data_IF_487881550369
#
_entry.id   IF_487881550369
#
_cell.length_a   1.000
_cell.length_b   1.000
_cell.length_c   1.000
_cell.angle_alpha   90.00
_cell.angle_beta   90.00
_cell.angle_gamma   90.00
#
_symmetry.space_group_name_H-M   'P 1'
#
loop_
_entity.id
_entity.type
_entity.pdbx_description
1 polymer ?
#
# COMPACT_ATOMS: atom_id res chain seq x y z
N UNK A 1 -3.80 -6.30 -21.20
CA UNK A 1 -4.78 -5.91 -20.07
C UNK A 1 -4.58 -6.47 -18.69
N UNK A 2 -5.39 -7.91 -18.68
CA UNK A 2 -5.99 -8.62 -17.45
C UNK A 2 -4.74 -9.38 -17.14
N UNK A 3 -3.56 -9.39 -17.75
CA UNK A 3 -2.31 -10.40 -17.36
C UNK A 3 -1.10 -9.22 -16.59
N UNK A 4 -1.52 -7.61 -16.87
CA UNK A 4 -0.58 -7.05 -16.10
C UNK A 4 -1.50 -6.49 -14.43
N UNK A 5 -2.23 -6.30 -14.91
CA UNK A 5 -3.17 -6.16 -12.98
C UNK A 5 -2.60 -7.00 -11.91
N UNK A 6 -2.38 -8.53 -13.01
CA UNK A 6 -2.15 -9.66 -12.27
C UNK A 6 -1.24 -9.45 -11.78
N UNK A 7 0.07 -9.24 -12.47
CA UNK A 7 1.69 -9.19 -12.21
C UNK A 7 1.80 -7.59 -11.05
N UNK A 8 0.98 -6.46 -11.59
CA UNK A 8 1.04 -5.17 -10.33
C UNK A 8 0.93 -6.10 -8.73
N UNK A 9 -0.06 -7.08 -8.47
CA UNK A 9 -0.23 -7.31 -7.09
C UNK A 9 1.08 -8.31 -6.90
N UNK A 10 1.62 -8.98 -7.74
CA UNK A 10 3.33 -9.47 -7.17
C UNK A 10 4.11 -8.36 -6.80
N UNK A 11 4.34 -7.43 -7.85
CA UNK A 11 5.42 -6.68 -7.61
C UNK A 11 4.99 -5.65 -6.54
N UNK A 12 4.24 -5.29 -5.65
CA UNK A 12 4.64 -5.06 -4.46
C UNK A 12 5.52 -6.22 -3.75
N UNK A 13 5.57 -7.51 -3.75
CA UNK A 13 6.41 -8.49 -3.05
C UNK A 13 8.23 -7.97 -3.36
N UNK A 14 8.16 -7.05 -4.45
CA UNK A 14 9.46 -7.42 -5.07
C UNK A 14 10.71 -5.77 -3.80
N UNK A 15 9.89 -5.34 -2.55
CA UNK A 15 10.81 -4.81 -1.77
C UNK A 15 11.58 -5.77 -0.92
N UNK A 16 11.07 -6.91 -0.61
CA UNK A 16 11.65 -8.49 -0.05
C UNK A 16 13.64 -8.71 -0.62
N UNK A 17 13.71 -8.22 -1.93
CA UNK A 17 14.68 -9.30 -2.30
C UNK A 17 16.29 -8.26 -2.30
N UNK A 18 16.40 -7.34 -1.30
CA UNK A 18 17.77 -6.99 -1.06
C UNK A 18 18.51 -7.80 0.18
N UNK A 19 18.61 -9.12 0.48
CA UNK A 19 18.75 -9.78 1.68
C UNK A 19 19.20 -11.11 0.99
N UNK A 20 20.33 -11.86 0.21
CA UNK A 20 20.34 -12.98 0.21
C UNK A 20 20.08 -14.39 0.60
N UNK A 21 19.86 -15.27 -0.68
CA UNK A 21 19.72 -16.50 -1.06
C UNK A 21 19.55 -17.62 0.07
N UNK A 22 18.62 -18.38 -0.34
CA UNK A 22 18.15 -19.82 -0.11
C UNK A 22 16.99 -20.57 -1.42
N UNK A 23 17.16 -21.34 -2.58
CA UNK A 23 16.41 -21.51 -3.39
C UNK A 23 15.54 -22.34 -2.42
N UNK A 24 14.50 -22.19 -2.03
CA UNK A 24 13.04 -23.37 -1.85
C UNK A 24 12.16 -23.56 -2.75
N UNK A 25 11.84 -25.05 -3.35
CA UNK A 25 11.13 -25.13 -3.97
C UNK A 25 9.49 -24.50 -4.40
N UNK A 26 9.38 -24.60 -5.41
CA UNK A 26 7.73 -23.85 -5.71
C UNK A 26 6.60 -24.40 -5.96
N UNK A 27 6.03 -24.38 -4.67
CA UNK A 27 4.66 -24.32 -4.34
C UNK A 27 4.04 -23.07 -4.90
N UNK A 28 3.20 -22.89 -5.78
CA UNK A 28 2.30 -21.20 -6.63
C UNK A 28 1.69 -20.97 -5.56
N UNK A 29 2.57 -19.45 -5.42
CA UNK A 29 1.69 -18.64 -4.54
C UNK A 29 0.41 -17.30 -5.06
N UNK A 30 0.31 -18.16 -5.95
CA UNK A 30 -0.47 -17.29 -6.66
C UNK A 30 -1.99 -17.05 -6.69
N UNK A 31 -2.40 -18.40 -6.08
CA UNK A 31 -4.19 -18.50 -5.94
C UNK A 31 -4.35 -18.37 -4.34
N UNK A 32 -3.24 -17.59 -3.24
CA UNK A 32 -3.44 -17.69 -2.32
C UNK A 32 -3.24 -15.67 -1.62
N UNK A 33 -4.57 -14.81 -2.51
CA UNK A 33 -3.93 -13.64 -2.00
C UNK A 33 -4.00 -12.96 -0.55
N UNK A 34 -4.58 -13.67 0.30
CA UNK A 34 -4.60 -13.58 1.54
C UNK A 34 -3.17 -13.63 1.99
N UNK A 35 -2.82 -15.00 1.78
CA UNK A 35 -1.03 -15.36 2.56
C UNK A 35 -0.09 -14.33 1.70
N UNK A 36 -0.13 -13.48 0.62
CA UNK A 36 0.45 -12.60 0.08
C UNK A 36 0.12 -10.97 0.60
N UNK A 37 -0.95 -11.07 0.62
CA UNK A 37 -0.79 -9.69 2.07
C UNK A 37 -0.13 -9.90 3.17
N UNK A 38 -0.41 -10.84 4.19
CA UNK A 38 -0.21 -11.27 5.54
C UNK A 38 1.53 -11.06 5.35
N UNK A 39 1.88 -12.34 4.03
CA UNK A 39 3.51 -11.46 4.10
C UNK A 39 4.04 -10.34 3.85
N UNK A 40 3.51 -9.82 3.06
CA UNK A 40 3.45 -8.14 2.73
C UNK A 40 3.46 -7.30 3.69
N UNK A 41 2.84 -7.62 4.87
CA UNK A 41 2.28 -6.84 6.46
C UNK A 41 3.23 -7.58 7.29
N UNK A 42 3.85 -8.52 7.09
CA UNK A 42 4.87 -9.14 8.23
C UNK A 42 6.15 -8.47 7.57
N UNK A 43 6.95 -8.10 6.26
CA UNK A 43 7.99 -7.91 5.59
C UNK A 43 7.74 -6.45 5.99
N UNK A 44 7.11 -5.52 6.01
CA UNK A 44 6.82 -4.05 6.26
C UNK A 44 6.89 -3.56 7.65
N UNK A 45 6.07 -4.60 8.53
CA UNK A 45 6.63 -4.24 9.73
C UNK A 45 7.95 -4.62 10.02
N UNK A 46 9.04 -5.25 9.77
CA UNK A 46 10.07 -5.82 10.06
C UNK A 46 10.78 -4.48 9.62
N UNK A 47 10.46 -3.48 8.46
CA UNK A 47 11.07 -2.57 7.58
C UNK A 47 11.05 -1.53 8.87
N UNK A 48 9.58 -1.47 9.45
CA UNK A 48 9.07 -0.01 10.55
C UNK A 48 9.73 -0.67 11.43
N UNK A 49 10.00 -1.46 12.13
CA UNK A 49 10.66 -2.27 13.79
C UNK A 49 12.01 -1.47 13.55
N UNK A 50 12.94 -2.05 12.20
CA UNK A 50 14.26 -2.12 12.38
C UNK A 50 14.70 -0.42 11.92
N UNK A 51 14.15 0.27 11.31
CA UNK A 51 13.76 1.74 11.11
C UNK A 51 13.83 2.53 11.72
N UNK A 52 12.90 2.43 12.90
CA UNK A 52 12.33 3.44 13.91
C UNK A 52 13.11 3.46 15.01
N UNK A 53 13.85 1.78 15.20
CA UNK A 53 14.51 1.70 16.85
C UNK A 53 13.81 1.82 17.83
N UNK A 54 12.76 1.20 17.87
CA UNK A 54 11.74 0.91 19.40
C UNK A 54 12.53 0.32 20.42
N UNK A 55 12.38 1.28 21.21
CA UNK A 55 12.26 1.36 22.66
C UNK A 55 11.45 -0.06 22.87
N UNK A 56 11.40 -1.03 23.91
CA UNK A 56 10.51 -2.61 23.87
C UNK A 56 9.06 -1.45 24.29
N UNK A 57 8.95 -0.75 25.38
CA UNK A 57 7.93 0.51 25.77
C UNK A 57 7.09 1.15 24.77
N UNK A 58 7.64 1.52 23.80
CA UNK A 58 7.92 2.22 22.29
C UNK A 58 6.86 0.88 21.67
N UNK A 59 7.18 -0.35 21.74
CA UNK A 59 6.65 -1.26 20.52
C UNK A 59 5.43 -1.09 21.19
N UNK A 60 5.19 -1.58 22.59
CA UNK A 60 4.09 -2.09 23.28
C UNK A 60 3.36 -1.31 22.64
N UNK A 61 3.46 0.28 23.10
CA UNK A 61 2.60 1.46 23.01
C UNK A 61 2.31 1.31 21.31
N UNK A 62 3.10 1.31 20.30
CA UNK A 62 3.16 1.53 18.94
C UNK A 62 2.53 1.02 18.20
N UNK A 63 2.69 -0.77 18.19
CA UNK A 63 2.13 -1.72 17.48
C UNK A 63 0.40 -1.93 17.39
N UNK A 64 -0.06 -1.53 18.65
CA UNK A 64 -1.80 -1.11 18.45
C UNK A 64 -1.84 -0.43 17.64
N UNK A 65 -1.69 0.84 17.44
CA UNK A 65 -1.96 2.23 16.47
C UNK A 65 -1.47 1.71 15.19
N UNK A 66 -0.34 0.77 14.95
CA UNK A 66 0.35 0.54 13.80
C UNK A 66 -0.16 -0.27 12.94
N UNK A 67 -1.45 -1.29 13.48
CA UNK A 67 -1.78 -2.29 12.90
C UNK A 67 -3.16 -1.88 12.57
N UNK A 68 -4.18 -0.83 13.76
CA UNK A 68 -5.03 0.03 12.92
C UNK A 68 -4.74 0.40 12.00
N UNK A 69 -4.09 1.21 11.79
CA UNK A 69 -3.41 2.27 10.64
C UNK A 69 -3.04 1.66 9.42
N UNK A 70 -3.28 0.32 9.95
CA UNK A 70 -2.67 -0.62 8.70
C UNK A 70 -3.78 -1.14 7.77
N UNK A 71 -5.07 -1.39 8.73
CA UNK A 71 -6.04 -1.70 8.57
C UNK A 71 -6.88 -1.23 7.74
N UNK A 72 -6.86 0.49 8.25
CA UNK A 72 -7.68 1.10 7.52
C UNK A 72 -7.00 1.69 6.27
N UNK A 73 -5.68 1.26 5.89
CA UNK A 73 -5.17 1.55 4.69
C UNK A 73 -5.22 0.40 3.46
N UNK A 74 -5.02 -0.61 4.30
CA UNK A 74 -5.39 -1.86 3.41
C UNK A 74 -7.28 -1.63 2.90
N UNK A 75 -8.12 -1.39 3.36
CA UNK A 75 -9.58 -1.02 3.19
C UNK A 75 -9.13 -0.23 2.14
N UNK A 76 -8.42 1.04 1.91
CA UNK A 76 -8.56 2.19 1.21
C UNK A 76 -7.49 1.74 0.40
N UNK A 77 -6.57 0.99 -0.03
CA UNK A 77 -5.96 0.21 -1.20
C UNK A 77 -7.32 -0.45 -1.86
N UNK A 78 -7.90 -1.61 -1.38
CA UNK A 78 -8.82 -1.94 -1.62
C UNK A 78 -9.74 -1.45 -2.86
N UNK A 79 -10.17 0.24 -2.38
CA UNK A 79 -11.24 1.14 -3.16
C UNK A 79 -10.50 1.16 -4.48
N UNK A 80 -8.93 1.66 -3.75
CA UNK A 80 -8.36 2.00 -5.43
C UNK A 80 -8.31 0.83 -6.34
N UNK A 81 -8.12 -0.27 -6.09
CA UNK A 81 -8.13 -1.54 -6.54
C UNK A 81 -9.46 -1.66 -7.45
N UNK A 82 -10.67 -1.69 -6.66
CA UNK A 82 -11.91 -1.70 -7.62
C UNK A 82 -11.93 -0.19 -8.28
N UNK A 83 -11.62 0.58 -7.82
CA UNK A 83 -11.80 2.11 -9.22
C UNK A 83 -10.66 1.39 -10.82
N UNK A 84 -9.30 1.27 -10.17
CA UNK A 84 -8.79 0.52 -11.66
C UNK A 84 -9.37 -0.38 -12.32
N UNK A 85 -9.46 -1.31 -11.35
CA UNK A 85 -10.55 -2.88 -11.85
C UNK A 85 -11.75 -2.38 -13.36
N UNK A 86 -12.41 -1.00 -12.47
CA UNK A 86 -13.41 -0.35 -13.25
C UNK A 86 -12.92 -0.11 -14.70
N UNK A 87 -11.73 1.32 -14.00
CA UNK A 87 -10.81 2.13 -15.30
C UNK A 87 -10.70 1.10 -16.45
N UNK A 88 -9.86 -0.32 -16.26
CA UNK A 88 -9.74 -1.47 -17.17
C UNK A 88 -10.62 -1.87 -17.59
N UNK A 89 -11.65 -2.43 -17.06
CA UNK A 89 -13.22 -3.20 -17.85
C UNK A 89 -13.88 -2.16 -18.95
N UNK A 90 -13.55 -0.61 -18.16
CA UNK A 90 -14.25 0.44 -19.31
C UNK A 90 -13.41 0.56 -20.54
N UNK A 91 -12.18 0.62 -20.63
CA UNK A 91 -11.01 1.12 -21.29
C UNK A 91 -11.62 1.15 -22.51
N UNK A 92 -11.56 0.11 -23.48
CA UNK A 92 -12.09 0.22 -24.97
C UNK A 92 -13.13 1.00 -25.27
N UNK A 93 -14.18 1.43 -24.59
CA UNK A 93 -16.01 1.84 -24.46
C UNK A 93 -15.78 3.01 -23.68
N UNK A 94 -14.84 3.59 -22.81
CA UNK A 94 -14.84 4.95 -22.29
C UNK A 94 -14.98 5.72 -22.94
N UNK A 95 -16.59 6.40 -21.79
CA UNK A 95 -17.33 7.72 -22.38
C UNK A 95 -16.80 8.93 -21.63
N UNK A 96 -16.64 10.37 -21.96
CA UNK A 96 -16.41 11.44 -21.20
C UNK A 96 -16.94 11.36 -20.19
N UNK A 97 -18.70 10.76 -19.98
CA UNK A 97 -18.98 10.79 -18.42
C UNK A 97 -18.48 9.89 -17.40
N UNK A 98 -18.01 8.54 -18.04
CA UNK A 98 -17.40 7.43 -17.71
C UNK A 98 -15.83 7.92 -17.20
N UNK A 99 -14.89 8.19 -17.65
CA UNK A 99 -13.61 9.46 -17.45
C UNK A 99 -13.96 10.33 -16.49
N UNK A 100 -14.77 11.01 -16.79
CA UNK A 100 -14.85 12.38 -15.47
C UNK A 100 -15.47 11.62 -14.25
N UNK A 101 -16.49 10.59 -14.29
CA UNK A 101 -16.78 9.83 -13.12
C UNK A 101 -15.89 9.47 -12.21
N UNK A 102 -14.69 8.65 -12.61
CA UNK A 102 -13.72 7.95 -12.69
C UNK A 102 -12.62 9.11 -12.08
N UNK A 103 -12.14 10.02 -12.82
CA UNK A 103 -11.37 11.33 -12.16
C UNK A 103 -11.71 11.43 -10.53
N UNK A 104 -13.07 11.69 -10.65
CA UNK A 104 -13.54 12.34 -9.61
C UNK A 104 -13.74 11.41 -8.61
N UNK A 105 -13.87 9.98 -8.81
CA UNK A 105 -13.88 8.95 -7.61
C UNK A 105 -12.15 8.56 -7.18
N UNK A 106 -11.47 9.08 -7.89
CA UNK A 106 -9.88 9.09 -8.09
C UNK A 106 -9.59 10.30 -6.67
N UNK A 107 -9.96 10.98 -7.57
CA UNK A 107 -9.49 12.66 -6.27
C UNK A 107 -10.52 12.42 -5.43
N UNK A 108 -11.23 11.69 -4.43
CA UNK A 108 -11.85 11.14 -3.46
C UNK A 108 -10.75 10.68 -3.10
N UNK A 109 -10.45 9.41 -3.83
CA UNK A 109 -9.36 8.51 -2.87
C UNK A 109 -8.08 9.22 -2.35
N UNK A 110 -7.75 9.83 -2.91
CA UNK A 110 -5.94 11.02 -2.60
C UNK A 110 -7.08 11.73 -1.92
N UNK A 111 -7.81 12.67 -1.72
CA UNK A 111 -8.90 13.25 -0.54
C UNK A 111 -8.33 12.31 0.92
N UNK A 112 -9.35 11.60 0.94
CA UNK A 112 -9.11 10.39 1.77
C UNK A 112 -7.76 9.90 2.39
N UNK A 113 -7.02 9.39 1.57
CA UNK A 113 -5.50 9.33 2.11
C UNK A 113 -5.18 10.62 2.70
N UNK A 114 -4.99 11.88 2.71
CA UNK A 114 -4.50 12.29 3.42
C UNK A 114 -4.96 12.80 4.51
N UNK A 115 -6.56 12.44 4.53
CA UNK A 115 -7.45 12.31 5.94
C UNK A 115 -7.05 11.15 6.86
N UNK A 116 -6.89 10.03 6.11
CA UNK A 116 -6.33 8.85 6.52
C UNK A 116 -4.84 9.39 7.52
N UNK A 117 -4.17 9.86 6.61
CA UNK A 117 -2.99 10.34 7.70
C UNK A 117 -2.86 10.82 8.73
N UNK A 118 -3.72 12.25 8.11
CA UNK A 118 -3.62 13.22 9.50
C UNK A 118 -4.84 12.70 10.52
N UNK A 119 -5.37 12.01 10.61
CA UNK A 119 -6.19 11.54 11.79
C UNK A 119 -5.37 10.18 12.05
N UNK A 120 -4.48 9.52 12.38
CA UNK A 120 -3.31 8.96 12.67
C UNK A 120 -2.52 10.18 13.43
N UNK A 121 -1.67 11.37 12.81
CA UNK A 121 -1.05 11.72 13.53
C UNK A 121 -0.98 11.96 14.72
N UNK A 122 -1.76 12.57 15.19
CA UNK A 122 -2.02 12.43 16.71
C UNK A 122 -2.42 11.35 17.57
N UNK A 123 -2.47 9.89 17.18
CA UNK A 123 -2.43 8.61 17.50
C UNK A 123 -0.57 8.26 17.49
N UNK A 124 -0.18 8.42 16.71
CA UNK A 124 1.37 8.10 16.66
C UNK A 124 2.00 9.48 18.00
N UNK A 125 1.66 10.50 17.76
CA UNK A 125 2.40 11.54 18.25
C UNK A 125 1.81 11.02 20.10
N UNK A 126 1.11 10.56 20.53
CA UNK A 126 1.04 10.18 21.77
C UNK A 126 2.20 8.83 22.29
N UNK A 127 2.61 7.97 21.02
CA UNK A 127 3.27 6.82 21.22
C UNK A 127 4.63 6.47 20.81
N UNK A 128 4.94 8.02 20.29
CA UNK A 128 6.10 8.17 20.02
C UNK A 128 6.46 9.04 19.70
N UNK A 129 7.92 9.90 19.98
CA UNK A 129 9.11 10.95 20.01
C UNK A 129 8.52 11.54 18.52
N UNK A 130 8.24 12.93 18.21
CA UNK A 130 7.94 13.34 17.18
C UNK A 130 8.83 13.09 15.75
N UNK A 131 10.71 13.14 16.05
CA UNK A 131 11.45 12.20 15.26
C UNK A 131 11.21 10.71 14.72
N UNK A 132 10.73 10.16 15.87
CA UNK A 132 10.10 8.73 14.89
C UNK A 132 8.65 8.89 14.60
N UNK A 133 7.71 10.12 14.66
CA UNK A 133 6.70 9.84 14.17
C UNK A 133 6.98 10.39 12.24
N UNK A 134 8.12 11.72 12.26
CA UNK A 134 8.36 12.23 11.16
C UNK A 134 9.09 10.61 10.02
N UNK A 135 9.66 10.25 10.98
CA UNK A 135 10.62 9.04 10.27
C UNK A 135 9.69 8.00 9.61
N UNK A 136 8.52 7.51 10.67
CA UNK A 136 7.31 6.68 10.01
C UNK A 136 6.53 7.26 8.92
N UNK A 137 6.14 8.12 8.80
CA UNK A 137 5.56 8.96 7.65
C UNK A 137 6.47 8.79 6.29
N UNK A 138 8.01 9.28 6.58
CA UNK A 138 8.78 9.02 5.23
C UNK A 138 8.78 7.65 5.02
N UNK A 139 8.69 6.97 5.90
CA UNK A 139 8.11 4.90 5.21
C UNK A 139 7.65 4.99 4.40
N UNK A 140 6.46 4.94 5.04
CA UNK A 140 5.06 5.01 4.57
C UNK A 140 4.85 5.89 3.30
N UNK A 141 5.37 7.22 3.30
CA UNK A 141 5.54 7.67 1.61
C UNK A 141 6.73 7.18 0.48
N UNK A 142 7.56 6.60 1.42
CA UNK A 142 8.85 6.09 0.48
C UNK A 142 8.11 4.68 -0.36
N UNK A 143 7.21 3.85 0.94
CA UNK A 143 7.06 2.47 0.31
C UNK A 143 5.54 3.31 -0.78
N UNK A 144 4.34 4.07 -0.55
CA UNK A 144 3.79 4.54 -1.63
C UNK A 144 3.76 4.81 -2.73
N UNK A 145 5.15 5.20 -2.58
CA UNK A 145 6.02 6.42 -3.95
C UNK A 145 6.35 4.62 -4.85
N UNK A 146 7.19 3.79 -4.54
CA UNK A 146 7.35 2.86 -5.00
C UNK A 146 5.92 2.31 -5.57
N UNK A 147 4.38 1.83 -4.72
CA UNK A 147 3.69 1.56 -5.14
C UNK A 147 3.15 2.30 -6.70
N UNK A 148 2.61 3.62 -6.62
CA UNK A 148 2.61 4.48 -7.32
C UNK A 148 3.32 4.60 -8.70
N UNK A 149 4.65 4.55 -8.72
CA UNK A 149 5.41 4.42 -9.95
C UNK A 149 5.05 3.13 -10.24
N UNK A 150 5.14 1.73 -9.88
CA UNK A 150 4.35 0.38 -10.56
C UNK A 150 2.92 0.89 -11.07
N UNK A 151 1.71 1.04 -10.74
CA UNK A 151 0.49 1.47 -10.94
C UNK A 151 1.12 2.26 -12.48
N UNK A 152 1.64 3.45 -12.22
CA UNK A 152 1.57 4.51 -13.48
C UNK A 152 2.52 3.41 -14.68
N UNK A 153 3.04 2.71 -14.32
CA UNK A 153 3.64 2.18 -15.34
C UNK A 153 2.57 1.11 -16.18
N UNK A 154 1.65 0.66 -15.23
CA UNK A 154 0.90 -0.45 -15.79
C UNK A 154 -0.49 -0.07 -16.10
N UNK A 155 -0.93 1.34 -16.10
CA UNK A 155 -2.34 1.76 -16.21
C UNK A 155 -1.81 3.24 -17.31
N UNK A 156 -2.73 2.22 -19.06
CA UNK A 156 -2.53 3.36 -19.99
C UNK A 156 -3.20 4.38 -19.65
N UNK A 157 -2.86 5.32 -20.81
CA UNK A 157 -3.61 6.52 -21.24
C UNK A 157 -5.10 6.44 -21.27
N UNK A 158 -6.02 7.08 -21.02
CA UNK A 158 -7.35 7.21 -21.72
C UNK A 158 -7.29 7.81 -23.32
N UNK A 159 -7.72 6.74 -23.79
CA UNK A 159 -7.88 6.89 -25.42
C UNK A 159 -8.24 8.27 -26.11
#
# INVERSE_FOLDING_TARGET
MRHTLRNLIAFASALACLVGGAAVAQDKPADNMDALREQLRNDKRAVVASVLDLSESEGQAFWPVYNAYQSDMVAHYDRLLKLLDTYTKSYDAMTDEMATSLLKQYLGLERDHVALLTSYLPRFSKVLPPRKVARLYQIENKARALVNYELARGIPLVK
#
